data_IF_355281865873
#
_entry.id   IF_355281865873
#
_cell.length_a   1.000
_cell.length_b   1.000
_cell.length_c   1.000
_cell.angle_alpha   90.00
_cell.angle_beta   90.00
_cell.angle_gamma   90.00
#
_symmetry.space_group_name_H-M   'P 1'
#
loop_
_entity.id
_entity.type
_entity.pdbx_description
1 polymer ?
#
# COMPACT_ATOMS: atom_id res chain seq x y z
N UNK A 1 17.20 7.51 8.91
CA UNK A 1 15.83 7.31 9.26
C UNK A 1 15.58 5.75 8.38
N UNK A 2 14.93 4.93 9.71
CA UNK A 2 14.87 3.00 9.01
C UNK A 2 13.52 3.32 8.93
N UNK A 3 13.44 2.39 7.58
CA UNK A 3 11.78 2.03 7.04
C UNK A 3 11.69 0.56 7.28
N UNK A 4 10.32 0.18 7.98
CA UNK A 4 9.64 -0.79 8.00
C UNK A 4 8.65 -1.10 6.93
N UNK A 5 8.46 -1.54 6.11
CA UNK A 5 7.74 -1.97 5.17
C UNK A 5 7.03 -3.56 4.93
N UNK A 6 5.34 -3.65 5.50
CA UNK A 6 4.97 -4.49 5.45
C UNK A 6 4.10 -4.57 4.21
N UNK A 7 4.21 -6.35 3.77
CA UNK A 7 3.35 -6.13 2.28
C UNK A 7 2.65 -7.50 2.62
N UNK A 8 0.81 -6.91 2.96
CA UNK A 8 -0.10 -7.87 2.94
C UNK A 8 -0.58 -8.30 1.60
N UNK A 9 -0.24 -9.82 1.74
CA UNK A 9 0.00 -10.93 0.21
C UNK A 9 -1.20 -11.85 0.50
N UNK A 10 -1.90 -12.12 -0.86
CA UNK A 10 -2.69 -13.19 -1.02
C UNK A 10 -2.78 -13.87 -2.26
N UNK A 11 -2.86 -14.83 -3.14
CA UNK A 11 -2.62 -15.47 -4.04
C UNK A 11 -2.43 -14.06 -5.27
N UNK A 12 -0.59 -13.67 -5.03
CA UNK A 12 0.03 -12.85 -5.83
C UNK A 12 1.22 -13.78 -6.16
N UNK A 13 1.09 -14.82 -6.79
CA UNK A 13 2.28 -15.38 -7.42
C UNK A 13 2.72 -14.87 -8.97
N UNK A 14 1.92 -13.96 -9.03
CA UNK A 14 1.81 -13.19 -10.60
C UNK A 14 3.12 -12.13 -10.43
N UNK A 15 2.84 -11.44 -9.11
CA UNK A 15 3.07 -10.49 -8.96
C UNK A 15 4.29 -10.20 -8.18
N UNK A 16 4.06 -11.34 -7.02
CA UNK A 16 5.11 -10.30 -6.10
C UNK A 16 6.69 -10.39 -6.24
N UNK A 17 7.01 -11.37 -7.03
CA UNK A 17 8.29 -11.36 -7.42
C UNK A 17 9.03 -9.69 -7.68
N UNK A 18 7.61 -9.25 -8.70
CA UNK A 18 8.51 -8.02 -9.67
C UNK A 18 8.07 -7.03 -8.33
N UNK A 19 7.24 -7.00 -7.04
CA UNK A 19 7.37 -6.11 -6.25
C UNK A 19 8.81 -6.16 -5.67
N UNK A 20 8.93 -8.00 -4.79
CA UNK A 20 10.11 -7.75 -3.99
C UNK A 20 11.72 -7.51 -4.86
N UNK A 21 11.72 -7.57 -6.08
CA UNK A 21 12.96 -7.15 -7.23
C UNK A 21 13.07 -5.74 -6.79
N UNK A 22 11.90 -4.96 -7.12
CA UNK A 22 11.82 -3.68 -7.23
C UNK A 22 11.99 -3.18 -6.06
N UNK A 23 11.86 -3.65 -4.75
CA UNK A 23 12.48 -3.17 -3.63
C UNK A 23 13.59 -3.38 -3.06
N UNK A 24 13.95 -4.47 -3.49
CA UNK A 24 15.33 -4.91 -3.30
C UNK A 24 16.67 -3.96 -4.27
N UNK A 25 16.19 -3.85 -5.43
CA UNK A 25 17.03 -3.04 -6.25
C UNK A 25 16.78 -1.13 -5.55
N UNK A 26 16.01 -1.00 -4.19
CA UNK A 26 15.84 0.75 -4.14
C UNK A 26 17.24 1.01 -4.10
N UNK A 27 17.64 2.16 -3.87
CA UNK A 27 19.10 3.22 -3.75
C UNK A 27 19.25 3.15 -2.36
N UNK A 28 17.97 3.71 -1.42
CA UNK A 28 17.93 3.30 -0.11
C UNK A 28 17.67 2.19 0.67
N UNK A 29 18.56 1.90 1.65
CA UNK A 29 18.73 0.44 1.87
C UNK A 29 18.75 0.48 3.47
N UNK A 30 18.71 1.33 3.96
CA UNK A 30 18.26 1.39 5.58
C UNK A 30 16.51 1.18 6.09
N UNK A 31 16.08 -0.20 5.23
CA UNK A 31 14.78 -0.84 5.65
C UNK A 31 15.12 -2.23 6.14
N UNK A 32 13.95 -2.83 6.64
CA UNK A 32 13.38 -3.67 6.92
C UNK A 32 12.04 -4.33 6.09
N UNK A 33 11.88 -5.25 5.26
CA UNK A 33 10.83 -6.28 4.33
C UNK A 33 9.82 -7.18 5.71
N UNK A 34 8.89 -7.26 5.66
CA UNK A 34 7.67 -8.22 5.89
C UNK A 34 6.51 -8.51 5.05
N UNK A 35 6.85 -9.66 4.85
CA UNK A 35 6.01 -10.11 3.71
C UNK A 35 4.81 -10.75 5.11
N UNK A 36 3.74 -10.27 4.62
CA UNK A 36 2.97 -11.42 5.62
C UNK A 36 1.59 -12.11 4.60
N UNK A 37 1.47 -13.78 4.59
CA UNK A 37 1.04 -14.40 3.78
C UNK A 37 -0.24 -14.72 4.53
N UNK A 38 -1.27 -14.29 3.99
CA UNK A 38 -2.57 -14.42 4.52
C UNK A 38 -3.03 -16.00 3.86
N UNK A 39 -2.71 -16.62 4.08
CA UNK A 39 -3.09 -18.44 3.62
C UNK A 39 -3.36 -18.11 1.97
N UNK A 40 -2.55 -17.73 1.07
CA UNK A 40 -2.29 -18.52 -0.08
C UNK A 40 -2.46 -19.49 -0.58
N UNK A 41 -3.00 -19.72 -1.70
CA UNK A 41 -3.46 -21.18 -1.81
C UNK A 41 -2.72 -21.70 -3.40
N UNK A 42 -1.95 -20.23 -4.32
CA UNK A 42 -0.94 -20.53 -5.39
C UNK A 42 0.35 -21.03 -4.77
N UNK A 43 1.03 -20.63 -5.79
CA UNK A 43 2.79 -20.63 -5.45
C UNK A 43 3.19 -19.06 -4.50
N UNK A 44 2.34 -18.27 -3.94
CA UNK A 44 3.00 -16.78 -3.69
C UNK A 44 3.85 -17.35 -2.39
N UNK A 45 3.23 -18.16 -1.60
CA UNK A 45 4.29 -19.07 -0.43
C UNK A 45 5.47 -19.05 -0.73
N UNK A 46 5.69 -19.70 -1.62
CA UNK A 46 7.09 -20.54 -2.21
C UNK A 46 7.87 -19.81 -2.96
N UNK A 47 7.02 -18.68 -3.72
CA UNK A 47 8.38 -17.86 -3.91
C UNK A 47 8.50 -16.64 -2.73
N UNK A 48 8.17 -16.18 -1.92
CA UNK A 48 8.45 -15.28 -1.42
C UNK A 48 9.27 -16.14 0.23
N UNK A 49 9.32 -17.46 0.35
CA UNK A 49 10.14 -18.03 0.74
C UNK A 49 11.52 -18.07 0.32
N UNK A 50 11.41 -18.48 -0.80
CA UNK A 50 12.76 -18.65 -1.86
C UNK A 50 13.35 -17.19 -1.83
N UNK A 51 13.28 -16.33 -1.90
CA UNK A 51 13.27 -15.36 -2.33
C UNK A 51 13.69 -14.57 -0.88
N UNK A 52 13.34 -14.62 0.30
CA UNK A 52 13.44 -14.18 1.90
C UNK A 52 15.23 -14.91 2.11
N UNK A 53 14.67 -16.14 2.17
CA UNK A 53 16.37 -17.12 2.02
C UNK A 53 17.39 -16.77 1.63
N UNK A 54 17.53 -15.90 0.66
CA UNK A 54 18.25 -15.44 -0.61
C UNK A 54 18.50 -13.68 0.25
N UNK A 55 17.69 -13.47 0.53
CA UNK A 55 17.54 -11.85 1.08
C UNK A 55 17.60 -11.52 2.70
N UNK A 56 18.35 -11.47 3.41
CA UNK A 56 18.14 -11.37 5.04
C UNK A 56 17.10 -9.86 5.23
N UNK A 57 17.16 -8.97 4.83
CA UNK A 57 16.30 -7.69 4.97
C UNK A 57 14.70 -8.19 4.59
N UNK A 58 14.62 -9.36 3.96
CA UNK A 58 13.18 -9.78 3.63
C UNK A 58 12.66 -10.91 4.87
N UNK A 59 11.66 -11.11 5.78
CA UNK A 59 10.94 -11.92 6.05
C UNK A 59 9.31 -11.98 5.81
N UNK A 60 9.29 -13.45 5.91
CA UNK A 60 7.86 -13.49 5.64
C UNK A 60 7.36 -14.30 6.66
N UNK A 61 5.52 -14.13 7.35
CA UNK A 61 4.77 -14.34 7.82
C UNK A 61 4.40 -15.19 7.58
N UNK A 62 3.65 -16.57 7.43
CA UNK A 62 2.88 -17.33 6.89
C UNK A 62 1.45 -17.10 8.17
N UNK A 63 0.03 -17.03 7.70
CA UNK A 63 -0.87 -16.94 8.33
C UNK A 63 -2.23 -18.04 8.08
N UNK A 64 -3.04 -18.84 8.92
CA UNK A 64 -3.93 -19.19 8.25
C UNK A 64 -4.69 -18.54 7.27
N UNK A 65 -5.66 -18.93 6.52
CA UNK A 65 -6.71 -18.53 5.77
C UNK A 65 -7.56 -17.90 6.41
N UNK A 66 -7.56 -16.38 6.66
CA UNK A 66 -8.74 -15.24 7.12
C UNK A 66 -9.86 -15.52 5.97
N UNK A 67 -10.93 -15.47 6.42
CA UNK A 67 -12.26 -14.81 5.61
C UNK A 67 -12.41 -13.38 5.27
N UNK A 68 -12.79 -13.20 4.14
CA UNK A 68 -12.59 -12.17 3.24
C UNK A 68 -13.03 -11.45 3.44
N UNK A 69 -12.90 -9.98 3.87
CA UNK A 69 -13.62 -8.58 4.51
C UNK A 69 -12.88 -7.55 3.46
N UNK A 70 -13.59 -6.91 2.73
CA UNK A 70 -13.04 -5.59 1.92
C UNK A 70 -12.75 -4.60 2.99
N UNK A 71 -11.58 -4.30 2.30
CA UNK A 71 -10.72 -2.85 3.47
C UNK A 71 -9.96 -3.37 4.49
N UNK A 72 -10.92 -4.50 5.85
CA UNK A 72 -10.74 -4.70 7.03
C UNK A 72 -9.81 -5.83 6.68
N UNK A 73 -9.34 -6.55 5.91
CA UNK A 73 -8.88 -8.08 5.52
C UNK A 73 -7.44 -7.76 5.58
N UNK A 74 -7.08 -6.25 4.82
CA UNK A 74 -5.57 -5.83 4.05
C UNK A 74 -4.84 -5.44 5.46
N UNK A 75 -5.85 -4.61 5.99
CA UNK A 75 -5.66 -4.16 7.41
C UNK A 75 -5.05 -5.12 8.58
N UNK A 76 -5.83 -6.18 8.72
CA UNK A 76 -6.07 -7.03 9.94
C UNK A 76 -4.56 -7.74 9.25
N UNK A 77 -3.90 -8.22 7.98
CA UNK A 77 -2.95 -8.59 7.55
C UNK A 77 -1.61 -7.99 7.95
N UNK A 78 -1.88 -6.44 7.62
CA UNK A 78 -0.75 -5.46 8.06
C UNK A 78 -0.52 -5.48 9.14
N UNK A 79 -1.44 -5.62 10.83
CA UNK A 79 -1.38 -5.16 11.95
C UNK A 79 -0.20 -6.67 12.57
N UNK A 80 -0.55 -8.46 11.75
CA UNK A 80 -0.17 -9.15 11.95
C UNK A 80 1.28 -9.15 11.75
N UNK A 81 2.03 -8.12 10.65
CA UNK A 81 3.29 -7.92 10.07
C UNK A 81 3.58 -7.16 11.45
N UNK A 82 3.29 -6.04 11.70
CA UNK A 82 3.22 -5.04 13.21
C UNK A 82 3.77 -5.95 13.98
N UNK A 83 3.47 -7.11 14.64
CA UNK A 83 3.47 -7.73 15.76
C UNK A 83 4.51 -8.26 15.66
N UNK A 84 5.61 -8.46 14.49
CA UNK A 84 6.58 -9.69 14.67
C UNK A 84 7.80 -8.38 14.69
N UNK A 85 7.96 -7.07 15.13
CA UNK A 85 9.08 -5.96 14.82
C UNK A 85 8.48 -5.08 16.17
N UNK A 86 9.86 -4.89 16.83
CA UNK A 86 9.44 -3.70 17.73
C UNK A 86 9.92 -2.65 17.25
N UNK A 87 8.80 -1.45 17.00
CA UNK A 87 8.74 -0.45 16.52
C UNK A 87 9.84 0.48 16.53
N UNK A 88 10.33 0.42 17.96
CA UNK A 88 10.88 1.43 18.42
C UNK A 88 12.60 1.37 17.51
N UNK A 89 12.42 0.08 16.40
CA UNK A 89 13.56 0.14 16.11
C UNK A 89 13.45 0.82 14.19
N UNK A 90 12.23 1.46 14.14
CA UNK A 90 11.82 2.23 12.84
C UNK A 90 11.31 3.46 13.10
N UNK A 91 11.45 4.45 11.95
CA UNK A 91 11.31 5.98 11.99
C UNK A 91 9.86 6.27 11.09
N UNK A 92 9.88 4.95 10.02
CA UNK A 92 9.22 4.72 8.72
C UNK A 92 8.34 3.88 8.65
N UNK A 93 6.99 3.95 8.87
CA UNK A 93 6.35 2.68 8.68
C UNK A 93 5.61 2.52 7.14
N UNK A 94 5.50 1.32 6.44
CA UNK A 94 4.76 1.95 4.82
C UNK A 94 4.24 0.12 4.95
N UNK A 95 3.41 0.61 4.16
CA UNK A 95 2.11 -0.38 4.14
C UNK A 95 1.75 -0.34 1.98
N UNK A 96 2.86 -1.45 1.54
CA UNK A 96 2.90 -1.51 0.46
C UNK A 96 2.41 -2.73 -0.16
N UNK A 97 1.58 -2.63 -1.33
CA UNK A 97 0.87 -3.70 -2.23
C UNK A 97 1.35 -4.81 -2.61
N UNK A 98 1.62 -5.90 -3.00
CA UNK A 98 1.97 -7.24 -3.74
C UNK A 98 1.82 -7.12 -4.86
N UNK A 99 1.70 -5.68 -5.70
CA UNK A 99 1.57 -5.73 -7.07
C UNK A 99 1.97 -4.48 -7.62
N UNK A 100 2.78 -4.31 -6.80
CA UNK A 100 3.42 -2.10 -7.11
C UNK A 100 4.72 -2.84 -7.52
N UNK A 101 5.51 -2.13 -8.34
CA UNK A 101 6.91 -2.33 -9.10
C UNK A 101 7.06 -0.61 -8.60
N UNK A 102 7.93 -0.46 -7.88
CA UNK A 102 8.28 0.80 -7.51
C UNK A 102 10.23 0.90 -8.19
N UNK A 103 10.12 2.72 -8.83
CA UNK A 103 10.96 2.58 -9.10
C UNK A 103 12.44 2.69 -8.14
N UNK A 104 13.70 2.96 -8.81
CA UNK A 104 15.05 2.35 -7.85
C UNK A 104 15.05 3.84 -6.67
N UNK A 105 14.60 4.74 -7.09
CA UNK A 105 15.00 6.05 -6.01
C UNK A 105 13.83 6.28 -4.82
N UNK A 106 12.43 5.33 -5.15
CA UNK A 106 11.76 5.58 -4.66
C UNK A 106 11.37 5.77 -2.69
N UNK A 107 12.40 5.19 -2.33
CA UNK A 107 12.18 4.85 -0.79
C UNK A 107 13.14 6.48 -0.75
N UNK A 108 14.71 6.41 -1.21
CA UNK A 108 14.77 7.47 -1.50
C UNK A 108 14.00 8.97 -1.10
N UNK A 109 13.77 9.21 -2.40
CA UNK A 109 12.37 10.56 -2.34
C UNK A 109 11.39 10.95 -1.78
N UNK A 110 11.04 9.42 -0.65
CA UNK A 110 10.23 9.96 0.38
C UNK A 110 10.81 9.78 1.34
N UNK A 111 12.16 9.06 1.49
CA UNK A 111 13.14 9.42 2.86
C UNK A 111 13.47 11.35 3.16
N UNK A 112 14.12 11.65 1.65
CA UNK A 112 14.20 13.71 1.89
C UNK A 112 12.85 14.27 2.00
N UNK A 113 11.78 14.00 1.69
CA UNK A 113 10.79 14.54 2.49
C UNK A 113 10.36 14.55 3.65
N UNK A 114 10.60 13.08 4.15
CA UNK A 114 10.48 13.32 5.91
C UNK A 114 12.15 13.89 6.49
N UNK A 115 13.02 13.96 6.07
CA UNK A 115 14.44 14.41 6.86
C UNK A 115 14.00 15.99 6.54
N UNK A 116 13.74 16.49 5.49
CA UNK A 116 13.43 18.06 5.13
C UNK A 116 11.76 18.66 5.60
N UNK A 117 11.29 17.62 6.32
CA UNK A 117 9.97 18.63 6.20
C UNK A 117 9.72 17.54 8.08
N UNK A 118 9.82 17.96 9.12
CA UNK A 118 9.69 17.37 10.44
C UNK A 118 7.74 17.34 10.52
N UNK A 119 6.54 18.42 9.64
CA UNK A 119 5.33 18.09 10.13
C UNK A 119 4.84 16.78 8.92
N UNK A 120 5.83 16.12 7.98
CA UNK A 120 5.42 15.18 6.89
C UNK A 120 4.99 14.15 7.74
N UNK A 121 3.73 13.38 7.74
CA UNK A 121 2.95 12.31 8.60
C UNK A 121 2.93 11.27 7.46
N UNK A 122 2.31 11.77 6.71
CA UNK A 122 1.76 10.74 5.45
C UNK A 122 2.94 11.12 4.20
N UNK A 123 3.45 10.28 3.59
CA UNK A 123 4.07 10.83 1.89
C UNK A 123 3.77 9.12 0.78
N UNK A 124 3.64 9.61 -0.08
CA UNK A 124 3.53 8.54 -1.44
C UNK A 124 3.98 9.56 -2.46
N UNK A 125 4.17 8.34 -3.92
CA UNK A 125 4.24 8.99 -4.94
C UNK A 125 3.10 8.72 -5.43
N UNK A 126 2.83 9.03 -7.02
CA UNK A 126 1.63 8.81 -7.77
C UNK A 126 1.49 7.13 -8.17
N UNK A 127 0.43 6.29 -8.30
CA UNK A 127 -0.12 5.45 -8.80
C UNK A 127 0.01 5.35 -10.40
N UNK A 128 0.62 4.98 -11.22
CA UNK A 128 0.17 4.81 -12.37
C UNK A 128 -0.48 2.96 -13.15
N UNK A 129 -1.84 2.88 -14.01
CA UNK A 129 -1.71 1.42 -13.86
C UNK A 129 -1.45 1.83 -15.76
N UNK A 130 -0.83 0.34 -16.38
CA UNK A 130 -1.11 0.34 -18.07
C UNK A 130 -2.09 0.63 -18.59
N UNK A 131 -2.18 1.64 -19.58
CA UNK A 131 -2.95 1.69 -20.42
C UNK A 131 -4.13 0.48 -20.91
N UNK A 132 -3.24 -0.61 -21.31
CA UNK A 132 -4.15 -1.81 -22.16
C UNK A 132 -4.97 -2.44 -20.97
N UNK A 133 -5.03 -2.20 -20.41
CA UNK A 133 -6.02 -2.86 -18.84
C UNK A 133 -7.18 -1.67 -19.38
N UNK A 134 -7.21 -0.90 -19.66
CA UNK A 134 -8.64 0.09 -19.61
C UNK A 134 -9.18 -0.39 -21.06
N UNK A 135 -8.46 -0.98 -21.75
CA UNK A 135 -8.93 -1.57 -23.16
C UNK A 135 -9.03 -3.07 -23.32
N UNK A 136 -9.37 -4.08 -22.08
CA UNK A 136 -9.55 -5.36 -22.23
C UNK A 136 -8.29 -5.95 -22.73
N UNK A 137 -7.19 -5.44 -23.10
CA UNK A 137 -6.00 -6.54 -23.64
C UNK A 137 -5.52 -6.97 -22.49
N UNK A 138 -5.36 -8.64 -22.11
CA UNK A 138 -4.91 -9.11 -21.04
C UNK A 138 -3.43 -9.41 -21.16
N UNK A 139 -2.50 -8.88 -21.73
CA UNK A 139 -0.71 -8.92 -22.23
C UNK A 139 -0.10 -7.82 -21.34
N UNK A 140 0.52 -8.38 -20.33
CA UNK A 140 1.33 -7.71 -19.79
C UNK A 140 2.76 -7.89 -19.91
N UNK A 141 3.28 -7.11 -20.67
CA UNK A 141 4.49 -6.59 -20.52
C UNK A 141 4.97 -5.62 -20.02
N UNK A 142 5.87 -5.72 -18.97
CA UNK A 142 5.90 -4.76 -17.95
C UNK A 142 7.62 -3.67 -17.93
N UNK A 143 7.85 -4.31 -18.99
CA UNK A 143 9.14 -3.62 -19.65
C UNK A 143 8.72 -2.28 -20.92
N UNK A 144 7.46 -2.40 -20.89
CA UNK A 144 7.11 -1.13 -21.74
C UNK A 144 7.03 0.57 -21.33
N UNK A 145 7.63 0.92 -22.27
CA UNK A 145 7.94 2.35 -21.77
C UNK A 145 6.88 3.31 -21.47
N UNK A 146 7.62 4.25 -20.38
CA UNK A 146 6.95 5.30 -20.00
C UNK A 146 5.35 5.90 -20.00
N UNK A 147 5.15 6.12 -21.72
CA UNK A 147 4.31 6.35 -23.08
C UNK A 147 3.14 5.47 -22.03
N UNK A 148 3.00 3.90 -21.81
CA UNK A 148 2.09 3.37 -21.20
C UNK A 148 1.32 3.25 -20.09
N UNK A 149 2.06 3.56 -19.09
CA UNK A 149 1.70 3.69 -17.62
C UNK A 149 0.65 5.31 -17.23
N UNK A 150 -0.28 5.39 -17.16
CA UNK A 150 -1.43 6.45 -17.35
C UNK A 150 -1.37 6.46 -15.64
N UNK A 151 -1.97 7.53 -15.34
CA UNK A 151 -2.52 8.08 -13.76
C UNK A 151 -4.05 7.01 -13.48
N UNK A 152 -3.82 6.54 -12.83
CA UNK A 152 -4.73 5.64 -12.13
C UNK A 152 -6.18 6.61 -11.69
N UNK A 153 -6.96 7.23 -12.64
CA UNK A 153 -8.14 8.28 -12.28
C UNK A 153 -9.21 7.66 -11.04
N UNK A 154 -8.62 7.26 -10.11
CA UNK A 154 -9.44 6.91 -9.23
C UNK A 154 -9.52 7.61 -7.28
N UNK A 155 -8.45 8.52 -7.29
CA UNK A 155 -8.71 9.82 -6.82
C UNK A 155 -8.10 10.68 -7.22
N UNK A 156 -7.84 11.78 -6.23
CA UNK A 156 -6.71 12.89 -6.93
C UNK A 156 -5.26 12.46 -6.84
N UNK A 157 -4.57 13.29 -7.51
CA UNK A 157 -3.23 12.87 -7.71
C UNK A 157 -2.83 13.69 -6.26
N UNK A 158 -3.00 14.27 -5.46
CA UNK A 158 -2.85 14.70 -3.67
C UNK A 158 -3.41 13.65 -2.74
N UNK A 159 -3.49 12.68 -3.34
CA UNK A 159 -4.07 11.95 -2.97
C UNK A 159 -3.06 10.54 -2.40
N UNK A 160 -3.17 10.29 -0.96
CA UNK A 160 -2.09 9.16 -0.71
C UNK A 160 -2.90 8.05 -0.37
N UNK A 161 -2.91 7.33 -1.59
CA UNK A 161 -3.04 6.10 -2.25
C UNK A 161 -2.63 4.70 -1.09
N UNK A 162 -4.13 3.80 -0.64
CA UNK A 162 -3.71 2.94 -0.34
C UNK A 162 -3.11 1.83 -0.26
N UNK A 163 -2.34 1.19 -1.97
CA UNK A 163 -1.35 0.09 -2.55
C UNK A 163 0.18 1.10 -1.62
N UNK A 164 0.47 1.97 -1.50
CA UNK A 164 1.94 2.69 -1.49
C UNK A 164 1.85 3.66 -0.60
N UNK A 165 1.49 3.69 0.77
CA UNK A 165 1.16 4.27 2.08
C UNK A 165 2.21 4.17 2.78
N UNK A 166 3.27 5.61 3.48
CA UNK A 166 4.43 5.17 4.01
C UNK A 166 3.73 6.71 5.40
N UNK A 167 4.21 6.04 6.33
CA UNK A 167 3.72 6.85 8.08
C UNK A 167 5.35 7.83 8.46
N UNK A 168 4.97 8.54 9.53
CA UNK A 168 5.88 8.87 9.76
C UNK A 168 5.49 7.93 11.28
N UNK A 169 6.63 7.31 12.20
CA UNK A 169 6.09 6.10 13.49
C UNK A 169 5.22 7.21 14.21
N UNK A 170 5.42 8.52 14.55
CA UNK A 170 4.85 9.32 15.69
C UNK A 170 3.50 9.60 14.89
N UNK A 171 3.20 10.11 13.85
CA UNK A 171 1.96 10.03 12.97
C UNK A 171 0.81 8.58 13.60
N UNK A 172 1.54 7.38 12.76
CA UNK A 172 1.18 6.64 12.53
C UNK A 172 0.34 6.26 14.16
N UNK A 173 1.10 6.24 15.52
CA UNK A 173 0.99 5.67 16.54
C UNK A 173 0.11 6.77 17.22
N UNK A 174 -0.24 8.18 16.92
CA UNK A 174 -1.39 9.16 16.74
C UNK A 174 -2.49 8.81 16.41
N UNK A 175 -2.63 8.45 15.25
CA UNK A 175 -3.62 8.01 14.70
C UNK A 175 -4.44 6.34 14.95
N UNK A 176 -3.56 6.25 16.39
CA UNK A 176 -3.41 4.53 16.55
C UNK A 176 -3.74 3.50 15.54
N UNK A 177 -2.77 4.08 15.34
CA UNK A 177 -2.70 2.79 13.73
C UNK A 177 -3.85 2.84 12.46
N UNK A 178 -3.43 1.63 11.85
CA UNK A 178 -4.60 1.48 10.90
C UNK A 178 -6.08 0.70 11.41
N UNK A 179 -6.90 1.22 10.93
CA UNK A 179 -8.50 0.82 11.03
C UNK A 179 -8.73 -0.04 10.26
N UNK A 180 -9.40 -1.49 10.79
CA UNK A 180 -9.22 -2.54 10.15
C UNK A 180 -10.99 -2.71 9.60
N UNK A 181 -11.35 -1.40 8.82
CA UNK A 181 -12.57 -1.25 7.88
C UNK A 181 -12.31 -0.53 6.52
N UNK A 182 -13.78 -0.97 5.94
CA UNK A 182 -13.74 -0.56 4.44
C UNK A 182 -13.79 1.17 4.52
N UNK A 183 -12.95 1.60 4.14
CA UNK A 183 -12.48 3.26 3.34
C UNK A 183 -11.35 3.63 4.87
N UNK A 184 -10.35 2.17 5.00
CA UNK A 184 -9.38 2.48 6.23
C UNK A 184 -8.50 3.47 5.43
N UNK A 185 -8.13 3.48 4.06
CA UNK A 185 -7.10 4.43 3.15
C UNK A 185 -7.69 6.08 3.03
N UNK A 186 -8.97 6.38 3.38
CA UNK A 186 -9.35 7.70 3.57
C UNK A 186 -8.89 8.29 4.94
N UNK A 187 -9.38 7.05 6.03
CA UNK A 187 -9.98 7.06 7.36
C UNK A 187 -8.46 7.19 7.98
N UNK A 188 -7.61 7.36 8.00
CA UNK A 188 -5.98 7.63 7.90
C UNK A 188 -5.35 8.56 7.55
N UNK A 189 -5.97 9.16 6.07
CA UNK A 189 -5.82 10.88 6.35
C UNK A 189 -6.36 11.37 6.60
N UNK A 190 -7.80 11.54 6.71
CA UNK A 190 -8.36 11.85 7.91
C UNK A 190 -7.58 12.26 9.14
N UNK A 191 -7.19 11.24 9.63
CA UNK A 191 -6.70 11.17 11.05
C UNK A 191 -5.47 11.90 11.38
N UNK A 192 -4.51 12.05 10.35
CA UNK A 192 -3.32 12.44 10.25
C UNK A 192 -3.47 13.79 10.85
N UNK A 193 -4.57 14.87 9.87
CA UNK A 193 -4.76 15.82 9.41
C UNK A 193 -5.34 16.54 10.39
N UNK A 194 -6.20 15.90 11.39
CA UNK A 194 -6.66 16.10 12.59
C UNK A 194 -5.72 16.13 13.48
N UNK A 195 -4.95 15.46 13.69
CA UNK A 195 -3.62 15.72 14.22
C UNK A 195 -2.60 16.50 13.73
N UNK A 196 -2.49 17.17 12.87
CA UNK A 196 -2.04 18.42 12.47
C UNK A 196 -0.87 18.17 11.25
N UNK A 197 -0.97 16.72 11.22
CA UNK A 197 -0.02 16.43 10.19
C UNK A 197 0.38 16.88 8.55
N UNK A 198 1.12 16.73 7.84
CA UNK A 198 0.74 16.61 6.37
C UNK A 198 1.03 15.59 5.78
N UNK A 199 0.44 15.73 4.55
CA UNK A 199 0.31 14.44 4.16
C UNK A 199 0.59 15.56 2.52
N UNK A 200 1.67 14.17 1.97
CA UNK A 200 2.19 15.05 0.67
C UNK A 200 2.32 13.70 -0.20
N UNK A 201 1.76 14.06 -1.38
CA UNK A 201 2.28 13.39 -2.45
C UNK A 201 3.23 13.85 -3.41
N UNK A 202 4.30 13.02 -3.63
CA UNK A 202 5.60 13.44 -4.55
C UNK A 202 5.19 12.80 -6.46
N UNK A 203 4.87 14.89 -6.69
CA UNK A 203 3.83 14.12 -8.41
C UNK A 203 4.82 13.78 -9.37
N UNK A 204 6.21 14.01 -9.46
CA UNK A 204 7.10 13.29 -10.25
C UNK A 204 7.46 11.97 -9.77
N UNK A 205 6.78 11.09 -8.81
CA UNK A 205 7.55 10.32 -7.89
C UNK A 205 6.82 9.32 -8.88
N UNK A 206 6.41 7.92 -9.26
CA UNK A 206 5.40 7.31 -9.43
C UNK A 206 5.79 5.78 -9.37
N UNK A 207 4.89 5.24 -9.09
CA UNK A 207 4.79 3.38 -9.37
C UNK A 207 4.10 2.91 -10.45
N UNK A 208 4.24 1.67 -10.48
CA UNK A 208 3.63 0.72 -11.78
C UNK A 208 2.56 -0.13 -11.21
N UNK A 209 1.16 -0.09 -10.96
CA UNK A 209 0.11 -1.04 -10.53
C UNK A 209 0.13 -1.82 -11.50
N UNK A 210 0.45 -3.65 -11.69
CA UNK A 210 -0.01 -4.48 -11.88
C UNK A 210 -0.99 -4.74 -12.27
N UNK A 211 -2.27 -4.58 -11.63
CA UNK A 211 -3.59 -4.71 -11.18
C UNK A 211 -4.52 -3.36 -10.97
N UNK A 212 -5.34 -3.31 -12.10
CA UNK A 212 -6.72 -2.14 -11.47
C UNK A 212 -6.94 -2.12 -10.09
N UNK A 213 -7.51 -1.27 -9.42
CA UNK A 213 -7.95 -1.42 -8.11
C UNK A 213 -9.19 -1.46 -8.34
N UNK A 214 -10.22 -2.36 -7.24
CA UNK A 214 -10.83 -2.52 -7.37
C UNK A 214 -11.71 -3.52 -8.50
N UNK A 215 -10.97 -4.13 -9.09
CA UNK A 215 -11.18 -5.29 -10.15
C UNK A 215 -12.56 -6.31 -9.75
N UNK A 216 -12.72 -6.97 -8.63
CA UNK A 216 -13.81 -7.57 -7.96
C UNK A 216 -14.96 -7.30 -7.52
N UNK A 217 -15.47 -5.77 -7.15
CA UNK A 217 -16.25 -5.42 -6.51
C UNK A 217 -17.30 -4.63 -7.44
N UNK A 218 -17.35 -4.50 -8.50
CA UNK A 218 -18.06 -4.18 -9.38
C UNK A 218 -20.05 -4.47 -9.06
N UNK A 219 -20.37 -5.52 -8.73
CA UNK A 219 -21.40 -6.10 -8.26
C UNK A 219 -22.18 -5.62 -6.91
N UNK A 220 -21.23 -5.18 -5.72
CA UNK A 220 -21.98 -4.58 -4.25
C UNK A 220 -21.76 -2.83 -4.08
N UNK A 221 -21.60 -2.43 -5.43
CA UNK A 221 -20.87 -1.15 -5.34
C UNK A 221 -22.15 0.09 -4.22
N UNK A 222 -23.45 -0.25 -4.18
CA UNK A 222 -24.04 0.34 -3.49
C UNK A 222 -24.13 0.65 -2.21
N UNK A 223 -23.85 -1.00 -1.66
CA UNK A 223 -24.00 -1.63 0.04
C UNK A 223 -22.35 -0.95 0.06
N UNK A 224 -21.62 -0.84 -0.30
CA UNK A 224 -20.09 -0.81 -0.03
C UNK A 224 -19.85 0.71 0.41
N UNK A 225 -20.88 1.54 -0.64
CA UNK A 225 -20.72 2.83 -0.84
C UNK A 225 -21.79 2.91 1.06
N UNK A 226 -22.57 2.68 0.77
CA UNK A 226 -22.98 2.99 2.23
C UNK A 226 -21.72 2.82 3.72
N UNK A 227 -21.58 1.61 3.59
CA UNK A 227 -20.35 1.08 4.75
C UNK A 227 -19.60 2.43 4.76
N UNK A 228 -18.96 2.62 3.63
CA UNK A 228 -17.90 3.70 3.56
C UNK A 228 -18.58 4.75 4.17
N UNK A 229 -19.39 5.66 4.07
CA UNK A 229 -19.88 6.39 4.34
C UNK A 229 -20.02 6.45 5.46
N UNK A 230 -20.80 5.45 6.42
CA UNK A 230 -21.02 5.09 7.50
C UNK A 230 -19.01 4.78 8.30
N UNK A 231 -18.68 4.43 7.92
CA UNK A 231 -17.37 4.12 8.44
C UNK A 231 -16.33 5.87 8.62
N UNK A 232 -16.64 6.34 7.52
CA UNK A 232 -15.63 8.34 7.80
C UNK A 232 -16.81 8.71 8.39
N UNK A 233 -17.68 8.41 9.14
CA UNK A 233 -18.87 9.47 9.63
C UNK A 233 -19.43 10.47 8.92
N UNK A 234 -19.88 10.14 7.86
CA UNK A 234 -21.06 11.11 7.05
C UNK A 234 -22.03 11.24 7.47
N UNK A 235 -22.75 11.99 7.65
CA UNK A 235 -24.12 12.37 8.10
C UNK A 235 -25.20 11.65 6.96
N UNK A 236 -25.90 11.74 7.20
CA UNK A 236 -26.63 11.16 6.20
C UNK A 236 -27.20 11.95 4.92
N UNK A 237 -27.55 13.31 5.46
CA UNK A 237 -28.01 14.42 4.04
C UNK A 237 -26.69 14.38 3.62
N UNK A 238 -25.26 14.68 3.82
CA UNK A 238 -23.92 14.66 3.27
C UNK A 238 -23.86 13.29 2.08
N UNK A 239 -24.52 12.02 3.05
CA UNK A 239 -24.37 10.64 2.11
C UNK A 239 -25.11 10.56 0.89
N UNK A 240 -26.32 11.45 1.07
CA UNK A 240 -27.58 11.61 -0.31
C UNK A 240 -26.74 12.57 -1.37
N UNK A 241 -25.86 13.34 -1.10
CA UNK A 241 -25.77 14.54 -2.02
C UNK A 241 -23.97 14.06 -2.62
N UNK A 242 -23.40 12.87 -2.42
CA UNK A 242 -22.07 12.11 -2.32
C UNK A 242 -22.24 11.50 -3.23
#
# INVERSE_FOLDING_TARGET
>A
MKFLIIIPTHNEEKNILFCLESLKNQTFRDYKIVVVNDGSTDQTQAIVNEFAAAHPDFEIKNLEKSEHQPGAKVVRTFNKGLEMVDLKDFDIICKFDADIIFPENYLKKIHDVYENNPKAGMVSGIVKIKKSVFENKLAFDFRDEKKQWVFENISSKNHVRGPIKSYRKECFQEMNGLRPVLGWDNIDVMLAKKHGWEVITIKDLWVKHLRPTAYKYKSQKAEKLGEYFYNIGLSFPLAVIS
#
